data_IF_805063875418
#
_entry.id   IF_805063875418
#
_cell.length_a   1.000
_cell.length_b   1.000
_cell.length_c   1.000
_cell.angle_alpha   90.00
_cell.angle_beta   90.00
_cell.angle_gamma   90.00
#
_symmetry.space_group_name_H-M   'P 1'
#
loop_
_entity.id
_entity.type
_entity.pdbx_description
1 polymer ?
#
# COMPACT_ATOMS: atom_id res chain seq x y z
N UNK A 1 22.25 2.54 15.64
CA UNK A 1 21.65 3.42 16.32
C UNK A 1 21.09 2.75 17.66
N UNK A 2 19.84 2.25 17.48
CA UNK A 2 19.24 1.87 18.69
C UNK A 2 20.19 0.96 19.34
N UNK A 3 20.62 -0.02 19.02
CA UNK A 3 21.73 -1.16 20.30
C UNK A 3 22.30 0.09 21.00
N UNK A 4 22.91 1.22 19.79
CA UNK A 4 24.43 1.70 20.53
C UNK A 4 23.77 2.48 21.90
N UNK A 5 22.43 3.35 21.59
CA UNK A 5 21.90 4.21 22.20
C UNK A 5 20.88 3.96 23.82
N UNK A 6 20.63 2.58 23.78
CA UNK A 6 19.99 1.93 24.55
C UNK A 6 18.72 2.03 24.43
N UNK A 7 17.84 2.17 23.68
CA UNK A 7 16.58 3.03 22.95
C UNK A 7 15.62 1.22 23.29
N UNK A 8 14.89 1.81 24.56
CA UNK A 8 13.70 0.94 24.67
C UNK A 8 12.68 0.33 24.07
N UNK A 9 12.52 1.12 22.80
CA UNK A 9 11.16 1.24 22.06
C UNK A 9 11.25 1.98 20.70
N UNK A 10 11.49 1.87 19.48
CA UNK A 10 11.28 2.10 17.84
C UNK A 10 9.96 2.51 17.49
N UNK A 11 9.64 3.88 17.52
CA UNK A 11 8.39 3.93 16.72
C UNK A 11 8.81 4.16 15.08
N UNK A 12 7.61 3.84 14.37
CA UNK A 12 7.90 4.01 12.98
C UNK A 12 6.91 4.59 12.16
N UNK A 13 7.27 5.95 12.19
CA UNK A 13 6.08 6.92 11.32
C UNK A 13 5.94 6.85 10.11
N UNK A 14 6.97 6.95 9.36
CA UNK A 14 6.94 7.15 7.38
C UNK A 14 6.62 5.48 7.13
N UNK A 15 5.70 5.76 5.81
CA UNK A 15 5.39 4.62 5.52
C UNK A 15 6.40 3.74 4.63
N UNK A 16 7.09 4.50 3.92
CA UNK A 16 7.93 3.74 3.11
C UNK A 16 9.44 2.98 3.96
N UNK A 17 9.81 3.18 4.78
CA UNK A 17 10.08 2.16 5.80
C UNK A 17 9.41 1.15 6.27
N UNK A 18 8.12 1.19 6.74
CA UNK A 18 7.94 -0.38 6.70
C UNK A 18 7.32 -0.55 5.57
N UNK A 19 6.67 -0.52 4.41
CA UNK A 19 7.17 -1.13 3.70
C UNK A 19 8.38 -1.73 2.51
N UNK A 20 9.20 -1.17 3.04
CA UNK A 20 10.83 -1.59 3.08
C UNK A 20 11.26 -2.95 3.96
N UNK A 21 10.48 -3.03 5.09
CA UNK A 21 10.69 -4.50 6.11
C UNK A 21 11.45 -3.83 7.05
N UNK A 22 11.62 -2.19 7.82
CA UNK A 22 12.45 -1.45 8.86
C UNK A 22 11.79 -2.79 10.30
N UNK A 23 10.66 -3.02 9.76
CA UNK A 23 9.88 -3.56 11.49
C UNK A 23 10.36 -4.78 11.61
N UNK A 24 10.45 -5.77 10.52
CA UNK A 24 11.17 -7.26 10.49
C UNK A 24 12.62 -7.02 10.47
N UNK A 25 13.73 -6.26 10.22
CA UNK A 25 15.22 -6.28 10.62
C UNK A 25 15.10 -5.83 12.23
N UNK A 26 14.09 -4.78 13.07
CA UNK A 26 14.02 -4.48 13.98
C UNK A 26 13.75 -5.87 14.77
N UNK A 27 12.68 -6.41 14.47
CA UNK A 27 12.52 -7.81 15.32
C UNK A 27 13.42 -9.21 14.85
N UNK A 28 13.72 -9.36 13.97
CA UNK A 28 15.51 -10.37 13.50
C UNK A 28 16.39 -10.03 14.40
N UNK A 29 17.32 -8.52 14.99
CA UNK A 29 17.62 -7.98 15.83
C UNK A 29 17.59 -8.32 17.08
N UNK A 30 16.49 -8.50 17.47
CA UNK A 30 15.85 -8.49 18.76
C UNK A 30 15.28 -7.52 19.36
N UNK A 31 15.37 -6.43 18.96
CA UNK A 31 15.15 -4.75 19.21
C UNK A 31 13.32 -4.99 18.95
N UNK A 32 12.84 -4.08 20.15
CA UNK A 32 11.46 -3.70 20.17
C UNK A 32 10.59 -2.62 19.57
N UNK A 33 10.15 -2.66 18.47
CA UNK A 33 9.77 -1.57 17.53
C UNK A 33 8.24 -1.89 17.42
N UNK A 34 7.35 -0.68 16.69
CA UNK A 34 6.57 -0.43 16.70
C UNK A 34 5.80 0.23 15.01
N UNK A 35 4.85 -0.82 14.76
CA UNK A 35 4.56 -0.79 13.14
C UNK A 35 4.55 -1.87 12.44
N UNK A 36 3.51 -2.48 11.21
CA UNK A 36 3.36 -3.15 10.58
C UNK A 36 4.79 -3.71 10.33
N UNK A 37 4.72 -5.24 10.07
CA UNK A 37 6.09 -6.02 9.20
C UNK A 37 5.76 -5.55 7.81
N UNK A 38 6.84 -6.02 6.54
CA UNK A 38 6.48 -5.70 5.35
C UNK A 38 5.33 -6.57 4.84
N UNK A 39 4.57 -7.32 5.08
CA UNK A 39 3.70 -8.42 4.19
C UNK A 39 2.61 -7.62 5.11
N UNK A 40 2.53 -7.16 6.82
CA UNK A 40 1.37 -6.21 7.35
C UNK A 40 1.34 -4.57 6.00
N UNK A 41 2.24 -4.38 5.71
CA UNK A 41 2.23 -2.65 5.02
C UNK A 41 2.05 -2.84 3.77
N UNK A 42 1.68 -4.06 2.78
CA UNK A 42 1.12 -3.87 1.56
C UNK A 42 -0.18 -3.29 1.55
N UNK A 43 -1.32 -3.50 2.98
CA UNK A 43 -2.42 -3.02 2.91
C UNK A 43 -2.62 -1.76 2.45
N UNK A 44 -1.06 -0.76 2.89
CA UNK A 44 -1.12 0.59 2.43
C UNK A 44 -0.43 1.13 1.18
N UNK A 45 0.50 -0.17 0.48
CA UNK A 45 1.15 -0.16 -0.18
C UNK A 45 0.79 -0.42 -1.52
N UNK A 46 -0.20 -1.47 -1.51
CA UNK A 46 -1.10 -2.19 -3.00
C UNK A 46 -2.76 -1.48 -2.54
N UNK A 47 -2.69 -0.21 -3.28
CA UNK A 47 -4.40 -0.28 -3.71
C UNK A 47 -5.58 -1.46 -4.18
N UNK A 48 -4.88 -2.11 -5.02
CA UNK A 48 -5.59 -3.28 -5.26
C UNK A 48 -5.64 -4.61 -4.11
N UNK A 49 -4.45 -4.75 -3.86
CA UNK A 49 -4.40 -5.97 -2.58
C UNK A 49 -5.79 -5.27 -1.39
N UNK A 50 -5.46 -3.80 -0.90
CA UNK A 50 -6.30 -3.21 -0.21
C UNK A 50 -7.70 -3.64 -0.39
N UNK A 51 -8.28 -3.31 -1.89
CA UNK A 51 -9.63 -3.93 -2.29
C UNK A 51 -9.42 -5.22 -2.08
N UNK A 52 -9.04 -5.99 -3.06
CA UNK A 52 -9.60 -7.55 -2.96
C UNK A 52 -9.48 -8.05 -1.58
N UNK A 53 -9.00 -7.79 -0.48
CA UNK A 53 -8.84 -8.00 0.70
C UNK A 53 -9.96 -7.62 0.83
N UNK A 54 -11.12 -6.32 1.43
CA UNK A 54 -11.80 -5.76 1.28
C UNK A 54 -13.08 -6.26 0.64
N UNK A 55 -13.32 -6.48 -0.62
CA UNK A 55 -13.82 -7.30 -1.40
C UNK A 55 -14.09 -9.28 -0.52
N UNK A 56 -12.90 -9.68 -0.22
CA UNK A 56 -13.07 -11.21 0.26
C UNK A 56 -13.87 -11.38 1.11
N UNK A 57 -13.58 -9.87 2.63
CA UNK A 57 -13.60 -10.01 3.99
C UNK A 57 -15.19 -9.37 3.81
N UNK A 58 -15.82 -9.27 2.95
CA UNK A 58 -17.61 -7.88 3.08
C UNK A 58 -17.02 -7.03 3.92
N UNK A 59 -15.54 -5.87 4.04
CA UNK A 59 -15.23 -5.11 4.37
C UNK A 59 -16.20 -4.32 3.01
N UNK A 60 -17.09 -3.23 3.63
CA UNK A 60 -17.77 -1.62 2.64
C UNK A 60 -16.85 -1.12 2.47
N UNK A 61 -16.61 -0.91 0.46
CA UNK A 61 -16.02 -0.35 0.14
C UNK A 61 -16.77 0.20 -1.30
N UNK A 62 -15.97 1.20 -1.85
CA UNK A 62 -16.44 1.87 -3.01
C UNK A 62 -16.01 0.45 -4.13
N UNK A 63 -17.19 0.39 -5.12
CA UNK A 63 -16.90 -0.52 -6.20
C UNK A 63 -15.61 0.03 -7.01
N UNK A 64 -14.58 -0.89 -7.52
CA UNK A 64 -13.87 -0.84 -8.17
C UNK A 64 -13.34 -2.07 -9.43
N UNK A 65 -12.32 -1.41 -9.90
CA UNK A 65 -11.86 -2.63 -11.02
C UNK A 65 -10.63 -2.16 -11.52
N UNK A 66 -9.50 -3.45 -11.27
CA UNK A 66 -8.14 -3.31 -11.66
C UNK A 66 -8.19 -3.26 -13.32
N UNK A 67 -7.20 -2.73 -14.06
CA UNK A 67 -6.89 -2.96 -15.81
C UNK A 67 -5.20 -2.55 -15.87
N UNK A 68 -4.78 -3.73 -16.84
CA UNK A 68 -3.25 -3.42 -17.17
C UNK A 68 -3.83 -2.61 -18.63
N UNK A 69 -4.53 -3.47 -19.13
CA UNK A 69 -5.16 -2.49 -21.07
C UNK A 69 -5.55 -1.47 -20.66
N UNK A 70 -5.46 -0.12 -21.39
CA UNK A 70 -6.06 0.65 -21.67
C UNK A 70 -7.47 0.54 -22.05
N UNK A 71 -7.61 -0.18 -23.47
CA UNK A 71 -8.92 -0.74 -23.77
C UNK A 71 -9.89 -1.12 -22.93
N UNK A 72 -9.23 -1.98 -21.88
CA UNK A 72 -10.67 -2.33 -21.15
C UNK A 72 -10.49 -1.43 -19.88
N UNK A 73 -9.83 -0.91 -20.10
CA UNK A 73 -10.15 0.61 -19.23
C UNK A 73 -10.93 1.27 -19.74
N UNK A 74 -10.78 1.92 -21.00
CA UNK A 74 -11.99 3.13 -21.30
C UNK A 74 -12.80 2.44 -21.49
N UNK A 75 -13.03 1.14 -21.95
CA UNK A 75 -14.27 0.28 -22.57
C UNK A 75 -15.20 -0.08 -20.72
N UNK A 76 -14.69 -0.38 -19.89
CA UNK A 76 -15.14 0.00 -18.39
C UNK A 76 -15.78 1.04 -18.26
N UNK A 77 -14.79 2.67 -18.23
CA UNK A 77 -14.87 3.94 -18.29
C UNK A 77 -16.78 3.81 -18.83
N UNK A 78 -16.40 3.69 -20.27
CA UNK A 78 -17.91 3.82 -21.20
C UNK A 78 -19.05 3.18 -20.61
N UNK A 79 -18.71 1.99 -19.98
CA UNK A 79 -20.23 1.24 -19.50
C UNK A 79 -20.79 1.67 -18.00
N UNK A 80 -19.71 2.81 -17.84
CA UNK A 80 -20.09 2.83 -16.33
C UNK A 80 -20.86 4.48 -16.60
N UNK A 81 -20.64 5.04 -17.41
CA UNK A 81 -21.68 6.02 -18.19
C UNK A 81 -20.98 7.45 -17.27
N UNK A 82 -21.52 8.45 -17.31
CA UNK A 82 -21.77 10.18 -17.04
C UNK A 82 -21.42 9.89 -15.26
N UNK A 83 -20.91 8.86 -14.74
CA UNK A 83 -20.56 9.34 -13.04
C UNK A 83 -19.02 9.89 -12.99
N UNK A 84 -19.29 10.45 -11.96
CA UNK A 84 -18.11 10.76 -11.31
C UNK A 84 -17.22 9.41 -10.84
N UNK A 85 -16.14 9.30 -11.90
CA UNK A 85 -15.67 8.13 -11.59
C UNK A 85 -13.60 8.65 -10.75
N UNK A 86 -13.30 7.99 -9.99
CA UNK A 86 -11.66 8.00 -9.47
C UNK A 86 -10.75 7.21 -10.28
N UNK A 87 -9.98 7.60 -10.81
CA UNK A 87 -8.69 6.58 -11.55
C UNK A 87 -7.58 6.90 -10.20
N UNK A 88 -7.07 5.67 -10.01
CA UNK A 88 -6.12 5.72 -8.78
C UNK A 88 -5.05 4.85 -9.84
N UNK A 89 -3.52 5.51 -9.80
CA UNK A 89 -2.78 4.57 -10.27
C UNK A 89 -2.09 3.98 -8.94
N UNK A 90 -1.90 2.13 -9.28
CA UNK A 90 -1.79 1.37 -8.71
C UNK A 90 -0.02 1.48 -8.48
N UNK A 91 0.95 0.78 -7.22
CA UNK A 91 1.90 0.90 -7.25
C UNK A 91 2.84 2.02 -5.89
N UNK A 92 4.05 1.66 -5.39
CA UNK A 92 4.60 2.57 -4.72
C UNK A 92 4.76 4.10 -4.46
N UNK A 93 4.90 4.97 -3.72
CA UNK A 93 4.87 6.37 -3.57
C UNK A 93 6.50 6.69 -5.30
N UNK A 94 7.26 6.01 -4.48
CA UNK A 94 8.63 5.98 -5.95
C UNK A 94 8.03 5.41 -7.31
N UNK A 95 7.48 4.96 -7.30
CA UNK A 95 7.33 4.37 -8.82
C UNK A 95 5.68 5.52 -9.04
N UNK A 96 5.27 5.66 -8.90
CA UNK A 96 4.54 6.82 -8.99
C UNK A 96 5.22 8.63 -9.59
N UNK A 97 6.29 9.00 -8.94
CA UNK A 97 6.85 9.56 -9.54
C UNK A 97 7.66 9.42 -10.31
N UNK A 98 8.16 8.26 -11.28
CA UNK A 98 9.04 7.78 -12.37
C UNK A 98 8.02 7.83 -13.45
N UNK A 99 6.45 8.37 -13.55
CA UNK A 99 5.86 7.85 -14.76
C UNK A 99 4.66 8.79 -15.17
N UNK A 100 5.27 10.15 -14.35
CA UNK A 100 4.49 11.20 -14.40
C UNK A 100 5.65 11.91 -15.14
N UNK A 101 5.42 12.60 -16.32
CA UNK A 101 6.09 13.78 -17.18
C UNK A 101 5.85 15.37 -16.29
#
# INVERSE_FOLDING_TARGET
MQKENEIGLTIVGPEVPLIAGVVDAFEEAGLKVFGPNAKAAVIEGSKEFAKDLMKNYDIPTAAYAAFTSFEEAKAYVERKGCGRLLLKQTGLPQEKASQWP
#
